data_IF_203105721383
#
_entry.id   IF_203105721383
#
_cell.length_a   1.000
_cell.length_b   1.000
_cell.length_c   1.000
_cell.angle_alpha   90.00
_cell.angle_beta   90.00
_cell.angle_gamma   90.00
#
_symmetry.space_group_name_H-M   'P 1'
#
loop_
_entity.id
_entity.type
_entity.pdbx_description
1 polymer ?
#
# COMPACT_ATOMS: atom_id res chain seq x y z
N UNK A 1 -15.02 -13.18 24.41
CA UNK A 1 -15.88 -14.85 23.93
C UNK A 1 -16.77 -13.95 23.56
N UNK A 2 -17.39 -14.72 22.33
CA UNK A 2 -18.66 -14.53 21.39
C UNK A 2 -18.31 -13.38 20.20
N UNK A 3 -17.65 -13.23 19.74
CA UNK A 3 -17.03 -12.29 18.40
C UNK A 3 -17.68 -12.89 17.02
N UNK A 4 -16.55 -14.29 17.43
CA UNK A 4 -17.28 -15.46 16.17
C UNK A 4 -18.44 -15.70 15.33
N UNK A 5 -19.78 -15.13 16.39
CA UNK A 5 -20.99 -15.63 16.18
C UNK A 5 -21.57 -14.78 15.01
N UNK A 6 -21.04 -13.41 15.10
CA UNK A 6 -21.53 -12.94 13.72
C UNK A 6 -20.99 -12.53 12.41
N UNK A 7 -19.38 -13.42 12.09
CA UNK A 7 -18.93 -13.69 11.34
C UNK A 7 -19.22 -14.92 10.51
N UNK A 8 -20.04 -16.07 11.67
CA UNK A 8 -20.55 -17.22 10.91
C UNK A 8 -21.99 -16.90 10.60
N UNK A 9 -22.74 -16.19 10.72
CA UNK A 9 -23.93 -16.36 10.15
C UNK A 9 -24.27 -15.96 8.59
N UNK A 10 -23.33 -15.51 7.80
CA UNK A 10 -23.29 -15.48 6.30
C UNK A 10 -23.18 -16.75 5.62
N UNK A 11 -21.96 -17.81 6.25
CA UNK A 11 -21.69 -19.33 5.85
C UNK A 11 -22.75 -20.30 6.60
N UNK A 12 -23.68 -19.73 7.40
CA UNK A 12 -24.74 -20.92 8.09
C UNK A 12 -26.09 -20.90 6.99
N UNK A 13 -25.73 -19.94 6.17
CA UNK A 13 -27.06 -20.45 5.23
C UNK A 13 -26.44 -20.84 3.85
N UNK A 14 -25.23 -21.21 3.37
CA UNK A 14 -24.69 -21.45 2.28
C UNK A 14 -25.00 -22.76 2.18
N UNK A 15 -25.77 -23.20 0.69
CA UNK A 15 -25.74 -24.67 0.60
C UNK A 15 -24.67 -25.35 0.29
N UNK A 16 -24.05 -26.05 1.37
CA UNK A 16 -22.65 -26.35 2.03
C UNK A 16 -21.80 -27.52 1.03
N UNK A 17 -22.26 -28.25 0.20
CA UNK A 17 -22.65 -28.93 -1.04
C UNK A 17 -22.12 -27.54 -2.24
N UNK A 18 -22.54 -26.89 -2.64
CA UNK A 18 -22.20 -25.93 -3.56
C UNK A 18 -20.98 -25.19 -2.69
N UNK A 19 -21.04 -25.30 -1.51
CA UNK A 19 -19.48 -24.47 -1.42
C UNK A 19 -18.48 -25.04 -1.32
N UNK A 20 -18.64 -26.25 -1.52
CA UNK A 20 -17.37 -27.45 -1.55
C UNK A 20 -17.15 -27.50 -2.70
N UNK A 21 -18.22 -27.32 -4.13
CA UNK A 21 -18.33 -27.34 -5.14
C UNK A 21 -17.39 -26.00 -5.54
N UNK A 22 -17.60 -24.90 -4.99
CA UNK A 22 -16.79 -23.85 -5.58
C UNK A 22 -14.99 -23.59 -5.17
N UNK A 23 -14.67 -24.92 -4.07
CA UNK A 23 -13.21 -24.93 -4.39
C UNK A 23 -12.24 -25.76 -5.40
N UNK A 24 -13.38 -26.58 -6.67
CA UNK A 24 -12.30 -27.17 -7.37
C UNK A 24 -11.82 -26.88 -8.56
N UNK A 25 -13.04 -25.92 -9.24
CA UNK A 25 -12.62 -25.11 -10.26
C UNK A 25 -11.38 -23.97 -10.42
N UNK A 26 -10.28 -23.84 -9.25
CA UNK A 26 -9.71 -22.53 -8.91
C UNK A 26 -8.62 -22.37 -9.94
N UNK A 27 -8.28 -21.25 -10.38
CA UNK A 27 -7.58 -20.68 -11.19
C UNK A 27 -5.74 -20.27 -10.03
N UNK A 28 -5.27 -21.25 -10.09
CA UNK A 28 -3.60 -20.98 -8.98
C UNK A 28 -2.86 -20.73 -10.33
N UNK A 29 -1.76 -19.61 -9.66
CA UNK A 29 -0.83 -19.01 -9.98
C UNK A 29 0.48 -19.32 -9.18
N UNK A 30 1.36 -19.28 -9.94
CA UNK A 30 3.12 -19.61 -8.98
C UNK A 30 3.71 -18.64 -9.66
N UNK A 31 3.79 -17.68 -8.50
CA UNK A 31 4.93 -16.62 -8.68
C UNK A 31 6.74 -17.31 -7.70
N UNK A 32 7.79 -17.15 -8.76
CA UNK A 32 9.27 -17.13 -8.05
C UNK A 32 9.73 -15.81 -8.35
N UNK A 33 10.50 -15.36 -7.53
CA UNK A 33 11.16 -14.42 -7.78
C UNK A 33 12.84 -14.43 -6.87
N UNK A 34 13.89 -13.62 -7.73
CA UNK A 34 15.57 -14.23 -6.80
C UNK A 34 15.26 -12.36 -7.16
N UNK A 35 15.73 -11.93 -6.00
CA UNK A 35 16.38 -10.61 -6.24
C UNK A 35 17.68 -10.15 -5.07
N UNK A 36 18.53 -9.23 -5.84
CA UNK A 36 19.60 -8.63 -4.89
C UNK A 36 19.47 -7.37 -4.75
N UNK A 37 19.86 -6.87 -3.26
CA UNK A 37 19.79 -5.38 -2.87
C UNK A 37 21.00 -5.06 -2.11
N UNK A 38 21.84 -3.77 -2.78
CA UNK A 38 22.77 -3.35 -2.03
C UNK A 38 22.04 -2.00 -1.32
N UNK A 39 22.41 -1.86 -0.06
CA UNK A 39 22.26 -0.59 0.79
C UNK A 39 23.58 -0.36 1.62
N UNK A 40 23.40 1.11 0.76
CA UNK A 40 24.57 1.99 1.54
C UNK A 40 24.12 2.34 2.81
N UNK A 41 25.00 2.54 3.74
CA UNK A 41 25.21 2.95 5.24
C UNK A 41 24.03 4.38 5.21
N UNK A 42 23.17 3.63 6.48
CA UNK A 42 22.34 4.95 6.67
C UNK A 42 22.51 5.72 7.68
N UNK A 43 21.87 6.73 7.94
CA UNK A 43 21.99 7.78 8.69
C UNK A 43 21.49 7.17 10.66
N UNK A 44 20.71 5.66 10.67
CA UNK A 44 20.57 5.30 11.86
C UNK A 44 21.47 4.16 12.37
N UNK A 45 21.68 4.07 14.01
CA UNK A 45 22.99 3.11 14.45
C UNK A 45 22.17 2.69 15.45
N UNK A 46 21.71 1.08 15.58
CA UNK A 46 21.12 0.70 16.47
C UNK A 46 22.39 -0.13 17.25
N UNK A 47 22.57 0.07 18.66
CA UNK A 47 23.75 -0.69 19.37
C UNK A 47 24.74 0.12 18.52
N UNK A 48 24.97 1.06 18.32
CA UNK A 48 26.47 1.66 17.07
C UNK A 48 27.05 0.90 15.89
N UNK A 49 25.64 0.23 15.15
CA UNK A 49 26.05 -0.57 14.19
C UNK A 49 25.41 -0.28 13.45
N UNK A 50 25.47 -0.26 11.82
CA UNK A 50 24.18 -0.64 10.78
C UNK A 50 23.02 -1.14 10.57
N UNK A 51 21.68 -1.00 10.79
CA UNK A 51 20.67 -1.66 11.39
C UNK A 51 20.19 -2.01 10.13
N UNK A 52 20.44 -2.01 8.80
CA UNK A 52 20.22 -2.52 7.72
C UNK A 52 21.71 -3.53 7.29
N UNK A 53 21.40 -4.82 6.10
CA UNK A 53 22.46 -5.32 5.51
C UNK A 53 22.67 -5.17 4.29
N UNK A 54 24.10 -4.37 3.96
CA UNK A 54 24.72 -3.85 3.17
C UNK A 54 24.57 -4.41 1.74
N UNK A 55 24.69 -5.80 2.00
CA UNK A 55 24.41 -6.73 0.52
C UNK A 55 23.47 -8.16 1.06
N UNK A 56 22.22 -8.13 0.35
CA UNK A 56 21.45 -9.34 0.70
C UNK A 56 20.87 -9.99 -0.68
N UNK A 57 20.58 -11.42 -0.86
CA UNK A 57 20.00 -11.72 -1.70
C UNK A 57 18.55 -12.11 -0.91
N UNK A 58 17.47 -12.13 -1.86
CA UNK A 58 16.72 -13.21 -1.68
C UNK A 58 15.56 -13.67 -3.01
N UNK A 59 15.27 -15.00 -2.13
CA UNK A 59 14.27 -15.82 -3.08
C UNK A 59 13.48 -15.96 -2.15
N UNK A 60 11.98 -15.58 -3.39
CA UNK A 60 10.51 -15.14 -3.08
C UNK A 60 9.51 -16.30 -4.03
N UNK A 61 8.72 -16.67 -3.05
CA UNK A 61 7.51 -17.60 -3.46
C UNK A 61 6.36 -17.00 -3.28
N UNK A 62 5.40 -17.23 -4.60
CA UNK A 62 3.79 -16.81 -3.71
C UNK A 62 3.19 -17.96 -4.89
N UNK A 63 2.16 -18.29 -4.16
CA UNK A 63 0.99 -19.22 -4.73
C UNK A 63 -0.19 -18.06 -4.28
N UNK A 64 -0.87 -18.23 -5.84
CA UNK A 64 -2.05 -17.54 -5.33
C UNK A 64 -3.25 -18.44 -5.89
N UNK A 65 -4.21 -18.24 -5.21
CA UNK A 65 -5.63 -18.95 -5.32
C UNK A 65 -6.53 -18.29 -5.37
N UNK A 66 -7.67 -18.14 -6.79
CA UNK A 66 -8.37 -17.35 -7.06
C UNK A 66 -9.66 -18.30 -7.28
N UNK A 67 -10.91 -17.91 -6.64
CA UNK A 67 -12.00 -18.81 -7.56
C UNK A 67 -13.28 -17.73 -7.42
N UNK A 68 -14.19 -17.73 -8.65
CA UNK A 68 -15.51 -17.29 -8.41
C UNK A 68 -16.37 -18.37 -9.00
N UNK A 69 -17.56 -18.08 -7.93
CA UNK A 69 -18.61 -19.42 -8.03
C UNK A 69 -19.98 -18.52 -7.70
N UNK A 70 -20.55 -18.95 -8.97
CA UNK A 70 -21.97 -19.00 -8.92
C UNK A 70 -22.70 -19.74 -8.01
N UNK A 71 -23.34 -19.05 -7.05
CA UNK A 71 -24.01 -19.90 -5.92
C UNK A 71 -25.44 -20.46 -6.36
N UNK A 72 -26.08 -19.28 -6.72
CA UNK A 72 -27.95 -19.39 -7.38
C UNK A 72 -28.01 -18.92 -8.42
N UNK A 73 -27.78 -19.24 -9.54
CA UNK A 73 -28.66 -18.06 -11.08
C UNK A 73 -27.86 -17.15 -10.84
N UNK A 74 -26.65 -16.74 -10.72
CA UNK A 74 -25.90 -15.43 -11.11
C UNK A 74 -26.61 -14.15 -10.25
N UNK A 75 -27.61 -14.42 -8.89
CA UNK A 75 -27.80 -13.78 -8.13
C UNK A 75 -26.75 -13.43 -6.89
N UNK A 76 -26.32 -14.51 -6.62
CA UNK A 76 -25.26 -14.97 -5.40
C UNK A 76 -24.29 -15.55 -5.81
N UNK A 77 -22.73 -14.79 -5.81
CA UNK A 77 -21.79 -15.24 -6.02
C UNK A 77 -20.19 -15.18 -5.25
N UNK A 78 -20.10 -15.99 -4.72
CA UNK A 78 -18.53 -16.13 -3.66
C UNK A 78 -17.47 -15.82 -4.59
N UNK A 79 -16.59 -14.68 -4.20
CA UNK A 79 -15.12 -14.66 -4.58
C UNK A 79 -14.30 -14.88 -3.94
N UNK A 80 -13.48 -15.45 -4.12
CA UNK A 80 -12.09 -16.06 -3.40
C UNK A 80 -10.81 -15.67 -3.59
N UNK A 81 -10.03 -14.57 -3.02
CA UNK A 81 -8.48 -14.55 -3.45
C UNK A 81 -7.73 -14.50 -2.40
N UNK A 82 -7.08 -15.34 -2.45
CA UNK A 82 -5.16 -16.55 -1.21
C UNK A 82 -4.29 -16.09 -1.92
N UNK A 83 -3.27 -15.42 -1.22
CA UNK A 83 -1.77 -15.29 -1.54
C UNK A 83 -1.50 -16.07 -0.23
N UNK A 84 -0.60 -17.24 -0.24
CA UNK A 84 0.44 -18.10 0.37
C UNK A 84 1.62 -17.42 -0.46
N UNK A 85 2.94 -16.85 1.03
CA UNK A 85 3.76 -16.03 0.73
C UNK A 85 5.52 -16.07 1.80
N UNK A 86 6.38 -16.51 0.57
CA UNK A 86 7.37 -16.94 1.57
C UNK A 86 8.67 -16.33 0.80
N UNK A 87 9.62 -15.67 2.09
CA UNK A 87 10.98 -14.95 1.32
C UNK A 87 11.84 -15.46 2.17
N UNK A 88 12.79 -16.08 1.73
CA UNK A 88 14.35 -16.68 2.48
C UNK A 88 15.97 -16.30 1.83
N UNK A 89 15.96 -15.00 2.71
CA UNK A 89 17.20 -14.34 2.83
C UNK A 89 18.43 -15.13 3.02
N UNK A 90 19.72 -14.75 2.00
CA UNK A 90 21.01 -15.49 1.94
C UNK A 90 21.66 -15.43 3.03
N UNK A 91 21.41 -14.01 3.65
CA UNK A 91 22.17 -13.65 5.55
C UNK A 91 21.33 -13.14 5.82
N UNK A 92 21.25 -12.90 7.11
CA UNK A 92 20.27 -12.46 7.78
C UNK A 92 20.15 -10.88 7.95
N UNK A 93 18.64 -10.68 7.63
CA UNK A 93 18.46 -9.02 7.24
C UNK A 93 18.75 -8.36 8.73
N UNK A 94 19.11 -6.90 8.57
CA UNK A 94 19.05 -5.81 9.48
C UNK A 94 18.38 -5.70 10.35
N UNK A 95 18.39 -5.55 11.75
CA UNK A 95 17.15 -5.55 12.60
C UNK A 95 16.10 -4.68 12.42
N UNK A 96 16.51 -3.24 11.66
CA UNK A 96 15.12 -2.40 10.95
C UNK A 96 15.03 -3.10 9.53
N UNK A 97 15.01 -4.82 9.49
CA UNK A 97 14.37 -5.12 8.02
C UNK A 97 14.19 -6.70 8.53
N UNK A 98 14.25 -7.06 9.55
CA UNK A 98 13.47 -8.19 10.41
C UNK A 98 12.04 -7.83 10.31
N UNK A 99 11.21 -8.96 9.55
CA UNK A 99 9.97 -9.63 9.99
C UNK A 99 9.85 -11.04 11.13
N UNK A 100 8.67 -11.41 11.88
CA UNK A 100 8.83 -12.05 12.80
C UNK A 100 8.72 -14.19 12.32
N UNK A 101 7.85 -13.46 10.87
CA UNK A 101 8.05 -14.93 9.85
C UNK A 101 8.56 -14.51 8.64
N UNK A 102 8.82 -15.49 7.99
CA UNK A 102 9.20 -15.62 6.81
C UNK A 102 8.11 -15.95 5.52
N UNK A 103 6.96 -16.86 6.07
CA UNK A 103 6.03 -17.18 6.16
C UNK A 103 4.72 -16.19 6.03
N UNK A 104 3.62 -15.99 5.16
CA UNK A 104 2.57 -15.17 5.31
C UNK A 104 1.18 -15.38 4.38
N UNK A 105 0.41 -15.32 5.29
CA UNK A 105 -0.88 -15.96 4.39
C UNK A 105 -1.81 -14.78 3.95
N UNK A 106 -2.07 -14.01 3.01
CA UNK A 106 -2.47 -13.06 2.48
C UNK A 106 -3.85 -13.26 2.17
N UNK A 107 -5.17 -13.01 2.40
CA UNK A 107 -6.96 -13.35 1.95
C UNK A 107 -6.91 -11.86 1.32
N UNK A 108 -6.83 -11.54 0.00
CA UNK A 108 -6.81 -10.29 -0.79
C UNK A 108 -8.21 -10.19 -0.86
N UNK A 109 -9.39 -11.59 -1.15
CA UNK A 109 -10.49 -11.17 -0.98
C UNK A 109 -11.64 -12.17 -0.47
N UNK A 110 -12.71 -12.41 0.59
CA UNK A 110 -13.39 -13.39 0.38
C UNK A 110 -14.81 -12.39 0.64
N UNK A 111 -15.62 -12.26 -0.32
CA UNK A 111 -16.83 -11.68 -0.34
C UNK A 111 -17.96 -12.68 -1.34
N UNK A 112 -19.08 -12.01 -0.68
CA UNK A 112 -20.62 -12.76 -0.56
C UNK A 112 -20.63 -11.81 -1.54
N UNK A 113 -21.12 -11.74 -2.79
CA UNK A 113 -22.02 -10.79 -3.80
C UNK A 113 -23.27 -10.87 -4.43
N UNK A 114 -24.61 -10.25 -3.77
CA UNK A 114 -25.56 -10.68 -3.54
C UNK A 114 -26.15 -9.30 -4.82
N UNK A 115 -26.86 -9.50 -6.12
CA UNK A 115 -27.30 -8.79 -6.80
C UNK A 115 -29.06 -8.83 -6.43
N UNK A 116 -29.07 -7.80 -6.28
CA UNK A 116 -30.51 -7.47 -5.92
C UNK A 116 -31.28 -7.26 -6.69
N UNK A 117 -30.68 -6.34 -8.00
CA UNK A 117 -31.27 -5.79 -8.97
C UNK A 117 -30.41 -6.19 -10.12
N UNK A 118 -30.47 -5.88 -11.38
CA UNK A 118 -28.99 -5.39 -12.60
C UNK A 118 -28.71 -4.56 -12.76
N UNK A 119 -28.60 -3.57 -11.50
CA UNK A 119 -27.96 -2.56 -11.22
C UNK A 119 -27.75 -2.30 -9.83
N UNK A 120 -28.14 -3.33 -8.94
CA UNK A 120 -27.48 -2.74 -7.59
C UNK A 120 -27.15 -4.26 -6.94
N UNK A 121 -25.60 -4.30 -6.30
CA UNK A 121 -25.30 -5.34 -5.84
C UNK A 121 -24.59 -4.85 -4.26
N UNK A 122 -24.94 -6.13 -3.43
CA UNK A 122 -24.76 -5.69 -2.20
C UNK A 122 -23.48 -6.77 -1.59
N UNK A 123 -22.49 -6.38 -1.58
CA UNK A 123 -20.86 -7.69 -1.02
C UNK A 123 -20.72 -7.21 0.27
N UNK A 124 -20.70 -8.44 1.16
CA UNK A 124 -20.23 -8.62 2.21
C UNK A 124 -19.01 -9.36 2.32
N UNK A 125 -18.34 -8.97 3.31
CA UNK A 125 -17.06 -10.41 3.40
C UNK A 125 -15.95 -9.27 3.95
N UNK A 126 -14.81 -9.62 3.12
CA UNK A 126 -13.36 -8.83 3.33
C UNK A 126 -13.11 -8.78 1.68
N UNK A 127 -13.48 -7.28 1.26
CA UNK A 127 -13.49 -6.32 -0.02
C UNK A 127 -11.96 -6.11 -0.25
N UNK A 128 -12.12 -6.05 -1.33
CA UNK A 128 -10.96 -5.43 -1.95
C UNK A 128 -11.05 -3.80 -2.25
N UNK A 129 -9.82 -2.69 -1.71
CA UNK A 129 -10.68 -1.34 -2.25
C UNK A 129 -10.40 -1.67 -3.49
N UNK A 130 -10.75 0.19 -3.77
CA UNK A 130 -10.91 0.66 -5.46
C UNK A 130 -9.59 1.63 -4.84
N UNK A 131 -8.53 1.60 -5.89
CA UNK A 131 -7.98 2.73 -6.13
C UNK A 131 -8.69 4.09 -6.83
N UNK A 132 -8.24 5.14 -6.73
CA UNK A 132 -8.77 6.36 -7.67
C UNK A 132 -8.01 6.61 -8.67
N UNK A 133 -7.86 7.96 -9.49
CA UNK A 133 -7.34 8.24 -10.28
C UNK A 133 -5.66 8.31 -10.55
N UNK A 134 -5.49 8.28 -9.90
CA UNK A 134 -3.68 8.63 -9.63
C UNK A 134 -2.74 7.51 -8.93
N UNK A 135 -1.58 7.07 -10.08
CA UNK A 135 -0.81 6.14 -9.52
C UNK A 135 -0.02 6.15 -8.47
N UNK A 136 0.56 7.58 -8.12
CA UNK A 136 0.97 7.34 -7.25
C UNK A 136 0.61 7.43 -5.62
N UNK A 137 -0.66 8.24 -5.56
CA UNK A 137 -1.12 8.32 -4.57
C UNK A 137 -2.63 8.98 -4.55
N UNK A 138 -3.71 8.82 -4.58
CA UNK A 138 -5.26 9.10 -5.05
C UNK A 138 -5.38 9.92 -3.98
N UNK A 139 -5.60 11.36 -3.92
CA UNK A 139 -6.70 11.86 -2.67
C UNK A 139 -7.81 10.98 -2.47
N UNK A 140 -8.96 11.06 -3.77
CA UNK A 140 -10.04 10.12 -3.81
C UNK A 140 -10.03 8.78 -3.31
N UNK A 141 -8.96 7.95 -2.96
CA UNK A 141 -8.86 6.69 -1.85
C UNK A 141 -8.74 6.90 -0.89
N UNK A 142 -9.88 7.05 0.13
CA UNK A 142 -10.60 7.36 1.40
C UNK A 142 -10.40 5.75 2.24
N UNK A 143 -9.76 5.09 1.56
CA UNK A 143 -9.92 3.72 2.28
C UNK A 143 -9.28 3.09 2.08
N UNK A 144 -7.84 3.46 2.28
CA UNK A 144 -5.97 3.25 2.62
C UNK A 144 -6.15 2.19 3.51
N UNK A 145 -5.86 1.26 3.38
CA UNK A 145 -4.80 -0.24 4.55
C UNK A 145 -3.75 -0.03 4.23
N UNK A 146 -3.00 -1.08 5.64
CA UNK A 146 -1.15 -0.73 5.38
C UNK A 146 -0.90 -1.84 4.77
N UNK A 147 -0.28 -1.92 4.37
CA UNK A 147 0.80 -2.95 3.42
C UNK A 147 1.36 -3.89 3.83
N UNK A 148 0.23 -5.41 3.67
CA UNK A 148 0.85 -6.72 4.17
C UNK A 148 1.93 -7.49 3.68
N UNK A 149 2.71 -7.86 2.48
CA UNK A 149 3.88 -8.20 2.32
C UNK A 149 4.88 -7.81 3.46
N UNK A 150 6.06 -8.66 2.66
CA UNK A 150 7.19 -8.88 3.64
C UNK A 150 8.02 -6.89 3.75
N UNK A 151 8.55 -6.93 4.95
CA UNK A 151 9.56 -5.77 5.04
C UNK A 151 10.52 -5.41 4.15
N UNK A 152 11.48 -6.49 4.25
CA UNK A 152 12.92 -6.73 3.37
C UNK A 152 12.70 -6.87 1.75
N UNK A 153 12.07 -7.77 1.27
CA UNK A 153 11.71 -8.04 -0.14
C UNK A 153 10.34 -8.00 -0.78
N UNK A 154 9.93 -7.65 -1.98
CA UNK A 154 8.51 -8.50 -2.42
C UNK A 154 8.51 -8.73 -3.94
N UNK A 155 8.08 -9.91 -4.18
CA UNK A 155 7.78 -10.07 -5.58
C UNK A 155 7.38 -8.88 -6.15
N UNK A 156 7.87 -8.38 -7.86
CA UNK A 156 7.38 -6.93 -8.32
C UNK A 156 6.99 -7.68 -9.77
N UNK A 157 5.99 -8.28 -9.29
CA UNK A 157 4.91 -8.90 -10.09
C UNK A 157 3.60 -7.98 -9.88
N UNK A 158 2.75 -7.04 -11.56
CA UNK A 158 2.22 -6.37 -10.93
C UNK A 158 0.54 -6.62 -10.55
N UNK A 159 0.46 -8.12 -10.70
CA UNK A 159 -1.07 -8.84 -10.45
C UNK A 159 -0.53 -8.63 -8.41
N UNK A 160 0.67 -8.61 -7.82
CA UNK A 160 0.54 -8.64 -6.56
C UNK A 160 0.84 -7.10 -5.89
N UNK A 161 0.36 -5.92 -6.58
CA UNK A 161 0.81 -4.99 -6.14
C UNK A 161 -0.21 -4.71 -5.38
N UNK A 162 -1.72 -5.10 -5.78
CA UNK A 162 -2.86 -5.02 -5.66
C UNK A 162 -2.92 -5.39 -4.13
N UNK A 163 -2.85 -6.49 -4.21
CA UNK A 163 -3.03 -7.83 -3.00
C UNK A 163 -2.01 -7.48 -1.74
N UNK A 164 -0.79 -6.54 -2.13
CA UNK A 164 -0.17 -6.32 -0.96
C UNK A 164 -1.26 -4.94 0.18
N UNK A 165 -1.88 -4.58 -0.68
CA UNK A 165 -3.13 -3.33 0.48
C UNK A 165 -3.84 -4.30 1.04
N UNK A 166 -3.73 -4.57 1.89
CA UNK A 166 -4.59 -5.16 2.97
C UNK A 166 -6.10 -4.96 2.84
N UNK A 167 -7.00 -5.88 2.31
CA UNK A 167 -8.57 -5.68 2.50
C UNK A 167 -9.04 -5.55 3.30
N UNK A 168 -10.44 -4.75 3.86
CA UNK A 168 -10.76 -4.49 4.45
C UNK A 168 -12.36 -5.56 5.22
N UNK A 169 -12.29 -5.77 5.98
CA UNK A 169 -13.79 -6.55 6.04
C UNK A 169 -14.97 -5.29 6.60
N UNK A 170 -16.16 -6.03 5.53
CA UNK A 170 -17.25 -4.61 5.52
C UNK A 170 -18.55 -5.03 4.62
N UNK A 171 -19.32 -4.21 4.53
CA UNK A 171 -20.31 -4.31 3.64
C UNK A 171 -20.24 -3.02 2.15
N UNK A 172 -20.61 -3.58 0.81
CA UNK A 172 -20.27 -2.68 0.01
C UNK A 172 -22.19 -2.56 -0.53
N UNK A 173 -22.61 -1.78 -0.81
CA UNK A 173 -23.86 -1.50 -1.60
C UNK A 173 -23.61 -0.52 -2.73
N UNK A 174 -23.52 -0.92 -3.72
CA UNK A 174 -23.57 -0.54 -5.17
C UNK A 174 -24.69 -0.20 -6.18
N UNK A 175 -24.90 1.22 -6.31
CA UNK A 175 -25.92 1.02 -7.80
C UNK A 175 -25.08 1.70 -8.82
N UNK A 176 -24.67 0.22 -10.00
CA UNK A 176 -24.22 0.60 -11.13
C UNK A 176 -25.29 1.14 -12.22
N UNK A 177 -25.14 2.46 -13.31
CA UNK A 177 -25.96 2.60 -14.10
C UNK A 177 -25.05 3.35 -15.26
N UNK A 178 -25.42 3.34 -16.35
CA UNK A 178 -25.32 3.81 -17.33
C UNK A 178 -24.91 5.80 -17.32
N UNK A 179 -25.52 6.37 -16.39
CA UNK A 179 -25.54 7.68 -16.35
C UNK A 179 -24.98 7.82 -14.91
N UNK A 180 -24.48 7.18 -13.85
CA UNK A 180 -24.22 7.38 -12.72
C UNK A 180 -23.47 6.16 -11.89
N UNK A 181 -22.81 6.12 -10.88
CA UNK A 181 -22.35 4.72 -10.09
C UNK A 181 -22.37 5.66 -9.15
N UNK A 182 -22.82 4.85 -7.76
CA UNK A 182 -23.45 5.16 -6.51
C UNK A 182 -23.06 4.10 -5.47
N UNK A 183 -21.91 4.36 -4.62
CA UNK A 183 -21.67 3.38 -3.65
C UNK A 183 -21.79 3.75 -1.98
N UNK A 184 -21.84 3.18 -1.18
CA UNK A 184 -21.95 3.36 0.10
C UNK A 184 -21.78 1.82 0.68
N UNK A 185 -20.01 1.93 1.72
CA UNK A 185 -19.40 1.17 1.72
C UNK A 185 -18.82 1.31 3.46
N UNK A 186 -19.41 0.37 4.61
CA UNK A 186 -19.44 0.13 5.62
C UNK A 186 -18.46 -0.37 5.97
N UNK A 187 -17.27 -0.12 7.08
CA UNK A 187 -16.18 -0.96 7.46
C UNK A 187 -15.49 -0.39 8.51
N UNK A 188 -16.36 -1.59 9.53
CA UNK A 188 -16.43 -1.72 10.95
C UNK A 188 -14.99 -1.35 11.98
N UNK A 189 -14.51 -0.90 13.33
CA UNK A 189 -13.83 -0.99 14.06
C UNK A 189 -13.87 -2.46 14.29
N UNK A 190 -12.78 -3.33 14.11
CA UNK A 190 -13.36 -4.70 14.84
C UNK A 190 -11.94 -5.06 15.49
N UNK A 191 -10.89 -4.14 15.85
CA UNK A 191 -9.31 -4.10 16.73
C UNK A 191 -8.77 -2.56 16.71
N UNK A 192 -8.02 -3.07 18.18
CA UNK A 192 -7.05 -1.56 17.98
C UNK A 192 -5.90 -1.90 17.49
N UNK A 193 -4.68 -1.00 17.27
CA UNK A 193 -3.33 -1.29 17.26
C UNK A 193 -3.03 -1.00 19.06
N UNK A 194 -2.27 -1.86 19.11
CA UNK A 194 -1.48 -2.01 20.61
C UNK A 194 -0.42 -1.77 20.61
N UNK A 195 0.85 -2.30 19.53
CA UNK A 195 1.78 -2.47 19.51
C UNK A 195 2.44 -1.21 17.83
N UNK A 196 2.61 0.17 18.35
CA UNK A 196 2.99 0.51 17.38
C UNK A 196 4.25 0.78 17.57
N UNK A 197 5.82 0.57 18.05
CA UNK A 197 6.93 0.14 18.41
C UNK A 197 7.25 -0.71 17.05
N UNK A 198 6.19 -1.49 16.62
CA UNK A 198 6.73 -2.34 15.41
C UNK A 198 6.42 -2.30 14.26
N UNK A 199 6.28 -2.68 13.07
CA UNK A 199 5.88 -2.46 12.11
C UNK A 199 4.59 -3.11 11.31
N UNK A 200 4.23 -2.18 10.39
CA UNK A 200 2.65 -2.93 10.19
C UNK A 200 2.98 -4.98 9.25
N UNK A 201 3.92 -4.56 8.93
CA UNK A 201 3.90 -6.26 8.51
C UNK A 201 3.71 -7.49 9.34
N UNK A 202 4.00 -7.01 10.83
CA UNK A 202 3.97 -7.81 12.37
C UNK A 202 2.82 -7.65 12.25
N UNK A 203 1.43 -6.38 12.46
CA UNK A 203 0.63 -7.02 13.09
C UNK A 203 -0.35 -8.03 12.30
N UNK A 204 -1.76 -8.18 12.81
CA UNK A 204 -2.69 -9.19 12.14
C UNK A 204 -3.48 -8.61 11.25
N UNK A 205 -4.11 -9.09 10.22
CA UNK A 205 -4.78 -8.59 9.10
C UNK A 205 -5.85 -7.32 9.52
N UNK A 206 -6.56 -7.63 10.89
CA UNK A 206 -7.63 -6.73 11.42
C UNK A 206 -7.08 -5.56 11.66
N UNK A 207 -5.83 -5.35 11.99
CA UNK A 207 -4.79 -4.51 12.58
C UNK A 207 -4.36 -3.46 11.52
N UNK A 208 -4.61 -4.45 10.35
CA UNK A 208 -3.77 -3.86 9.01
C UNK A 208 -5.25 -2.99 8.09
N UNK A 209 -6.28 -3.33 8.45
CA UNK A 209 -7.44 -2.81 7.86
C UNK A 209 -8.51 -2.55 8.74
N UNK A 210 -8.51 -2.89 9.88
CA UNK A 210 -10.23 -2.63 10.12
C UNK A 210 -9.75 -2.03 12.01
N UNK A 211 -9.03 -0.88 11.93
CA UNK A 211 -8.49 -0.67 13.76
C UNK A 211 -9.18 0.83 13.43
N UNK A 212 -10.44 1.65 12.32
CA UNK A 212 -11.59 2.39 12.29
C UNK A 212 -12.49 2.24 12.18
N UNK A 213 -13.44 3.19 12.81
CA UNK A 213 -15.13 2.39 11.77
C UNK A 213 -14.76 3.75 11.01
N UNK A 214 -15.38 3.16 9.54
CA UNK A 214 -15.09 3.72 8.14
C UNK A 214 -16.37 4.01 7.60
N UNK A 215 -16.96 5.06 7.35
CA UNK A 215 -18.28 4.89 6.44
C UNK A 215 -18.42 5.37 5.25
N UNK A 216 -18.16 5.14 3.96
CA UNK A 216 -17.53 5.56 2.62
C UNK A 216 -18.93 6.00 1.63
N UNK A 217 -18.89 7.10 1.15
CA UNK A 217 -19.78 7.24 -0.03
C UNK A 217 -19.80 8.13 -0.82
N UNK A 218 -19.81 7.62 -1.44
CA UNK A 218 -18.69 7.82 -3.40
C UNK A 218 -20.24 7.25 -4.41
N UNK A 219 -19.79 8.42 -5.28
CA UNK A 219 -20.61 8.64 -6.30
C UNK A 219 -19.63 9.69 -7.51
N UNK A 220 -19.92 9.08 -9.10
CA UNK A 220 -19.68 9.34 -10.30
C UNK A 220 -20.65 9.32 -11.17
N UNK A 221 -20.26 10.35 -12.06
CA UNK A 221 -21.08 11.23 -13.21
C UNK A 221 -20.98 10.23 -14.09
N UNK A 222 -21.56 9.85 -15.07
CA UNK A 222 -21.16 9.44 -16.54
C UNK A 222 -21.65 9.90 -17.64
N UNK A 223 -22.37 11.01 -16.86
CA UNK A 223 -23.67 11.63 -18.25
C UNK A 223 -22.63 13.26 -18.82
N UNK A 224 -21.61 13.16 -18.38
CA UNK A 224 -20.35 13.77 -19.12
C UNK A 224 -19.88 13.27 -20.33
N UNK A 225 -20.09 13.64 -21.68
CA UNK A 225 -18.87 12.89 -22.75
C UNK A 225 -17.62 12.96 -22.16
N UNK A 226 -17.13 13.90 -22.28
CA UNK A 226 -15.58 13.99 -21.83
C UNK A 226 -15.12 14.10 -20.20
N UNK A 227 -15.70 14.25 -19.26
CA UNK A 227 -15.72 14.25 -18.37
C UNK A 227 -16.22 13.16 -17.30
N UNK A 228 -15.52 12.89 -16.07
CA UNK A 228 -16.50 11.81 -15.00
C UNK A 228 -15.99 11.99 -13.50
N UNK A 229 -16.77 13.27 -13.29
CA UNK A 229 -16.71 13.90 -11.49
C UNK A 229 -17.09 12.82 -11.26
N UNK A 230 -16.54 12.81 -9.84
CA UNK A 230 -16.57 12.24 -8.88
C UNK A 230 -16.76 12.95 -6.90
N UNK A 231 -17.53 12.18 -6.02
CA UNK A 231 -17.52 12.69 -5.19
C UNK A 231 -17.97 11.25 -4.36
N UNK A 232 -16.40 11.92 -2.94
CA UNK A 232 -15.77 10.37 -1.86
C UNK A 232 -16.37 11.34 -0.49
N UNK A 233 -16.80 10.68 0.25
CA UNK A 233 -17.13 11.22 1.59
C UNK A 233 -17.37 10.29 2.51
N UNK A 234 -16.54 10.29 3.12
CA UNK A 234 -15.91 9.42 4.45
C UNK A 234 -16.12 10.53 6.11
N UNK A 235 -16.97 9.17 6.58
CA UNK A 235 -17.29 9.80 8.30
C UNK A 235 -16.89 8.71 8.85
N UNK A 236 -17.33 8.40 9.80
CA UNK A 236 -16.59 7.47 11.23
C UNK A 236 -15.47 8.37 12.12
N UNK A 237 -14.36 7.63 12.26
CA UNK A 237 -12.99 7.87 13.19
C UNK A 237 -12.67 9.86 12.77
N UNK A 238 -12.36 9.42 10.96
CA UNK A 238 -12.17 10.51 10.58
C UNK A 238 -12.70 10.92 9.17
N UNK A 239 -13.17 11.70 9.04
CA UNK A 239 -14.01 13.04 8.26
C UNK A 239 -13.11 13.34 7.35
N UNK A 240 -13.45 12.74 6.08
CA UNK A 240 -12.58 13.62 4.54
C UNK A 240 -13.90 13.49 4.04
N UNK A 241 -13.31 14.85 2.77
CA UNK A 241 -14.46 14.55 1.45
C UNK A 241 -13.29 15.16 0.37
N UNK A 242 -13.38 14.16 -1.07
CA UNK A 242 -12.86 14.31 -1.57
C UNK A 242 -13.57 14.46 -3.21
N UNK A 243 -12.50 15.00 -3.87
CA UNK A 243 -13.58 15.09 -5.50
C UNK A 243 -12.95 14.79 -6.46
N UNK A 244 -12.48 14.23 -7.92
CA UNK A 244 -11.96 13.94 -8.66
C UNK A 244 -12.65 13.89 -9.95
N UNK A 245 -12.09 14.34 -10.59
CA UNK A 245 -12.51 14.09 -12.14
C UNK A 245 -11.26 13.71 -13.20
N UNK A 246 -11.61 13.18 -14.52
CA UNK A 246 -11.14 12.58 -14.91
C UNK A 246 -12.11 13.07 -16.26
N UNK A 247 -11.17 14.04 -17.35
CA UNK A 247 -10.98 14.78 -18.20
C UNK A 247 -10.31 14.39 -19.84
N UNK A 248 -10.93 13.71 -20.57
CA UNK A 248 -10.63 13.17 -22.32
C UNK A 248 -10.32 14.04 -23.06
N UNK A 249 -8.62 14.69 -22.92
CA UNK A 249 -8.94 15.89 -24.14
C UNK A 249 -9.00 15.59 -25.73
N UNK A 250 -8.48 14.37 -25.44
CA UNK A 250 -8.49 13.24 -26.56
C UNK A 250 -8.65 12.30 -26.27
N UNK A 251 -9.00 11.48 -27.50
CA UNK A 251 -9.12 10.05 -27.35
C UNK A 251 -7.84 9.37 -26.93
N UNK A 252 -6.86 9.71 -27.07
CA UNK A 252 -5.20 9.86 -26.36
C UNK A 252 -4.36 10.01 -25.46
N UNK A 253 -5.04 11.44 -24.37
CA UNK A 253 -5.14 12.47 -23.87
C UNK A 253 -5.57 12.25 -22.43
N UNK A 254 -5.84 11.75 -21.28
CA UNK A 254 -6.58 12.08 -20.54
C UNK A 254 -5.64 12.82 -19.38
N UNK A 255 -6.59 13.86 -18.27
CA UNK A 255 -6.24 14.79 -17.40
C UNK A 255 -6.97 14.45 -16.08
N UNK A 256 -6.47 13.80 -15.41
CA UNK A 256 -6.73 13.47 -13.72
C UNK A 256 -6.60 14.81 -12.93
N UNK A 257 -7.56 14.82 -12.07
CA UNK A 257 -7.28 15.70 -10.74
C UNK A 257 -8.24 15.22 -9.81
N UNK A 258 -7.76 15.38 -8.93
CA UNK A 258 -8.13 14.99 -7.74
C UNK A 258 -7.67 16.03 -6.40
N UNK A 259 -8.83 15.80 -5.13
CA UNK A 259 -8.40 17.05 -4.22
C UNK A 259 -9.19 16.40 -3.40
N UNK A 260 -8.53 16.15 -1.91
CA UNK A 260 -9.06 15.80 -0.81
C UNK A 260 -9.17 17.17 0.27
N UNK A 261 -10.19 16.85 1.15
CA UNK A 261 -9.80 18.04 2.03
C UNK A 261 -10.21 16.96 3.83
N UNK A 262 -9.48 16.92 4.79
CA UNK A 262 -9.32 16.09 5.75
C UNK A 262 -9.66 17.04 7.16
N UNK A 263 -10.24 16.87 8.20
CA UNK A 263 -11.05 17.45 8.81
C UNK A 263 -9.78 17.35 10.22
N UNK A 264 -8.97 16.35 10.27
CA UNK A 264 -7.62 15.86 11.10
C UNK A 264 -6.52 15.48 10.48
N UNK A 265 -5.88 15.43 10.78
CA UNK A 265 -4.50 14.60 10.25
C UNK A 265 -4.63 13.40 10.07
N UNK A 266 -4.51 12.65 9.11
CA UNK A 266 -4.20 11.29 8.73
C UNK A 266 -3.38 10.11 8.98
N UNK A 267 -2.18 10.75 9.96
CA UNK A 267 -1.12 10.26 10.24
C UNK A 267 -0.33 11.06 11.21
N UNK A 268 0.14 10.48 12.53
CA UNK A 268 0.70 10.99 13.75
C UNK A 268 2.15 11.50 13.31
N UNK A 269 2.22 12.84 13.64
CA UNK A 269 3.50 13.29 13.36
C UNK A 269 4.82 13.91 14.47
N UNK A 270 5.93 13.61 14.37
CA UNK A 270 6.65 14.28 15.65
C UNK A 270 6.11 15.45 16.90
N UNK A 271 6.50 15.20 17.91
CA UNK A 271 5.86 16.24 18.52
C UNK A 271 7.29 17.05 19.49
N UNK A 272 7.07 18.27 18.58
CA UNK A 272 8.55 19.07 19.34
C UNK A 272 8.47 19.23 20.97
N UNK A 273 7.81 19.46 21.08
CA UNK A 273 7.30 19.36 23.13
C UNK A 273 8.41 18.32 23.33
N UNK A 274 7.64 16.54 22.64
CA UNK A 274 8.17 15.29 23.45
C UNK A 274 9.88 15.22 22.94
N UNK A 275 9.91 15.72 21.89
CA UNK A 275 11.33 15.53 21.76
C UNK A 275 12.35 16.13 22.75
N UNK A 276 12.25 17.76 23.09
CA UNK A 276 12.70 18.47 23.89
C UNK A 276 12.37 18.01 25.15
N UNK A 277 11.70 17.55 25.76
CA UNK A 277 11.90 16.06 27.05
C UNK A 277 12.98 15.00 26.73
N UNK A 278 13.23 14.48 25.49
CA UNK A 278 13.11 13.53 25.42
C UNK A 278 14.98 13.79 25.36
N UNK A 279 15.60 15.00 24.47
CA UNK A 279 16.55 15.51 24.53
C UNK A 279 17.09 15.71 25.73
N UNK A 280 16.34 16.13 26.71
CA UNK A 280 16.63 16.67 28.15
C UNK A 280 16.54 15.24 29.05
N UNK A 281 16.61 14.39 28.67
CA UNK A 281 16.56 12.78 29.37
C UNK A 281 15.42 12.39 30.35
N UNK A 282 13.93 13.07 29.72
CA UNK A 282 12.85 12.79 30.44
C UNK A 282 12.47 11.63 29.17
N UNK A 283 11.61 11.00 29.34
CA UNK A 283 11.38 9.96 28.49
C UNK A 283 9.89 9.40 28.45
N UNK A 284 9.09 10.02 27.08
CA UNK A 284 7.66 10.25 27.12
C UNK A 284 7.15 9.06 26.47
N UNK A 285 6.28 8.58 27.08
CA UNK A 285 5.43 7.26 26.62
C UNK A 285 5.56 7.36 24.75
N UNK A 286 5.05 8.30 24.72
CA UNK A 286 4.60 8.62 23.16
C UNK A 286 5.19 10.10 22.26
N UNK A 287 5.89 9.54 21.43
CA UNK A 287 7.03 10.76 20.60
C UNK A 287 6.21 11.24 19.56
N UNK A 288 5.17 10.05 18.95
CA UNK A 288 4.30 10.74 17.66
C UNK A 288 3.06 11.60 18.09
N UNK A 289 2.08 12.26 17.64
CA UNK A 289 0.74 12.54 17.60
C UNK A 289 -0.15 13.02 16.63
N UNK A 290 -1.20 12.78 16.79
CA UNK A 290 -1.81 12.98 15.36
C UNK A 290 -2.54 14.56 16.33
N UNK A 291 -2.57 15.49 15.38
CA UNK A 291 -2.89 17.12 16.01
C UNK A 291 -3.96 17.03 14.94
N UNK A 292 -5.37 17.69 15.95
CA UNK A 292 -6.99 18.18 15.08
C UNK A 292 -6.35 19.54 14.25
N UNK A 293 -6.00 19.58 13.11
CA UNK A 293 -5.38 19.91 11.97
C UNK A 293 -6.01 20.00 10.74
N UNK A 294 -6.65 20.64 9.94
CA UNK A 294 -7.14 20.07 9.05
C UNK A 294 -6.35 19.84 7.82
N UNK A 295 -6.59 18.84 7.14
CA UNK A 295 -5.51 18.62 5.72
C UNK A 295 -5.93 18.57 4.88
N UNK A 296 -5.30 18.84 3.57
CA UNK A 296 -5.43 18.99 2.35
C UNK A 296 -4.43 18.06 1.60
N UNK A 297 -4.93 17.29 0.22
CA UNK A 297 -4.05 16.81 -0.70
C UNK A 297 -4.55 17.07 -1.73
N UNK A 298 -3.72 17.43 -3.04
CA UNK A 298 -3.88 17.74 -4.64
C UNK A 298 -3.32 16.95 -5.47
N UNK A 299 -4.00 16.24 -6.19
CA UNK A 299 -3.02 15.52 -7.31
C UNK A 299 -3.82 15.80 -8.41
N UNK A 300 -2.85 15.72 -9.49
CA UNK A 300 -2.47 16.62 -11.31
C UNK A 300 -2.31 15.30 -11.68
N UNK A 301 -2.76 14.74 -12.33
CA UNK A 301 -2.22 13.57 -13.60
C UNK A 301 -2.22 14.05 -15.09
N UNK A 302 -1.43 13.99 -16.16
CA UNK A 302 -1.62 13.53 -17.45
C UNK A 302 -1.55 12.56 -17.89
N UNK A 303 -2.11 11.87 -18.48
CA UNK A 303 -1.69 10.11 -19.15
C UNK A 303 -1.90 10.21 -20.72
N UNK A 304 -1.05 9.87 -21.30
CA UNK A 304 -1.08 9.68 -22.75
C UNK A 304 -0.87 8.27 -23.21
N UNK A 305 -1.89 7.46 -23.96
CA UNK A 305 -1.92 6.09 -24.68
C UNK A 305 -1.52 6.69 -26.33
N UNK A 306 -0.66 5.37 -26.69
CA UNK A 306 -0.62 5.65 -28.47
C UNK A 306 -0.17 4.07 -28.32
N UNK A 307 -0.03 3.48 -30.06
CA UNK A 307 0.51 2.41 -30.67
C UNK A 307 1.41 1.71 -29.64
N UNK A 308 2.34 2.51 -29.86
CA UNK A 308 3.62 2.41 -29.28
C UNK A 308 3.94 2.57 -27.23
N UNK A 309 3.05 3.19 -27.19
CA UNK A 309 2.81 3.49 -25.35
C UNK A 309 1.30 3.12 -24.78
N UNK A 310 1.46 2.32 -23.85
CA UNK A 310 0.22 1.55 -23.74
C UNK A 310 -0.44 2.34 -22.27
N UNK A 311 0.82 3.19 -22.19
CA UNK A 311 0.70 4.17 -21.28
C UNK A 311 1.79 5.25 -20.80
N UNK A 312 1.74 6.31 -20.80
CA UNK A 312 2.44 7.57 -20.52
C UNK A 312 2.02 8.33 -19.27
N UNK A 313 2.84 8.15 -18.27
CA UNK A 313 1.98 9.48 -17.47
C UNK A 313 2.88 10.38 -16.63
N UNK A 314 2.44 11.22 -16.37
CA UNK A 314 3.24 12.26 -15.21
C UNK A 314 2.20 12.99 -14.30
N UNK A 315 2.42 12.85 -13.27
CA UNK A 315 1.66 13.33 -11.85
C UNK A 315 2.35 14.34 -10.89
N UNK A 316 1.62 15.12 -11.01
CA UNK A 316 2.12 16.44 -9.27
C UNK A 316 0.79 15.82 -7.98
N UNK A 317 1.82 15.46 -7.12
CA UNK A 317 0.98 15.40 -5.80
C UNK A 317 1.41 16.41 -4.51
N UNK A 318 0.61 16.96 -4.13
CA UNK A 318 0.95 17.67 -2.85
C UNK A 318 0.06 17.05 -1.89
N UNK A 319 0.50 17.44 -0.68
CA UNK A 319 -0.07 17.15 0.71
C UNK A 319 0.68 18.24 1.43
N UNK A 320 -0.33 18.77 2.20
CA UNK A 320 -0.07 19.81 3.25
C UNK A 320 0.64 19.12 4.57
N UNK A 321 -0.26 17.87 4.71
CA UNK A 321 0.57 17.03 6.22
C UNK A 321 1.91 16.94 5.94
N UNK A 322 2.68 16.71 5.41
CA UNK A 322 3.95 16.52 4.77
C UNK A 322 5.17 17.11 5.68
N UNK A 323 6.02 16.49 5.70
CA UNK A 323 7.29 17.30 6.62
C UNK A 323 8.19 18.13 5.94
N UNK A 324 7.89 19.51 6.36
CA UNK A 324 8.81 20.91 5.69
C UNK A 324 10.31 20.11 6.07
N UNK A 325 11.41 20.66 5.27
CA UNK A 325 12.61 20.45 5.40
C UNK A 325 12.92 21.19 6.70
N UNK A 326 12.43 22.23 7.64
CA UNK A 326 12.54 22.48 8.99
C UNK A 326 12.36 21.02 10.02
N UNK A 327 11.51 20.72 9.59
CA UNK A 327 10.77 19.57 10.31
C UNK A 327 11.68 18.06 10.20
N UNK A 328 12.53 17.65 9.04
CA UNK A 328 13.25 16.71 8.42
C UNK A 328 14.34 17.21 8.86
N UNK A 329 15.29 18.26 8.97
CA UNK A 329 16.15 18.63 9.67
C UNK A 329 16.10 18.31 11.35
N UNK A 330 14.39 18.75 11.71
CA UNK A 330 14.68 17.95 13.47
C UNK A 330 14.54 16.51 13.73
N UNK A 331 13.57 15.86 12.96
CA UNK A 331 13.94 14.57 12.85
C UNK A 331 15.31 14.36 12.48
N UNK A 332 15.91 14.88 11.64
CA UNK A 332 17.70 13.84 11.80
C UNK A 332 18.24 13.98 12.99
N UNK A 333 18.29 15.60 13.26
CA UNK A 333 18.92 15.83 14.33
C UNK A 333 18.65 15.12 15.84
N UNK A 334 17.46 14.46 15.96
CA UNK A 334 17.10 13.59 17.10
C UNK A 334 17.52 12.06 16.96
N UNK A 335 17.44 11.77 15.37
CA UNK A 335 18.36 10.44 15.43
C UNK A 335 19.64 10.40 15.77
N UNK A 336 20.50 11.97 15.59
CA UNK A 336 22.10 11.85 15.84
C UNK A 336 22.27 11.83 17.19
N UNK A 337 21.11 12.67 17.74
CA UNK A 337 21.32 12.75 19.35
C UNK A 337 21.08 11.00 19.91
N UNK A 338 20.19 10.30 19.50
CA UNK A 338 19.62 8.83 20.17
C UNK A 338 20.84 7.73 18.94
N UNK A 339 21.52 8.52 18.57
CA UNK A 339 23.11 7.93 18.05
C UNK A 339 24.19 7.86 19.16
N UNK A 340 24.18 8.85 20.01
CA UNK A 340 24.97 9.10 20.43
C UNK A 340 25.39 7.92 21.83
N UNK A 341 26.77 7.54 21.86
CA UNK A 341 26.64 6.50 22.80
C UNK A 341 27.37 7.38 24.06
N UNK A 342 26.39 7.06 25.54
CA UNK A 342 26.29 7.55 26.74
C UNK A 342 27.82 6.57 27.61
N UNK A 343 28.18 5.28 27.27
CA UNK A 343 28.39 4.47 28.22
C UNK A 343 27.88 4.05 29.12
N UNK A 344 26.66 4.57 29.07
CA UNK A 344 25.99 3.99 30.11
C UNK A 344 24.54 2.92 29.49
N UNK A 345 24.13 2.00 29.77
CA UNK A 345 23.35 0.60 29.44
C UNK A 345 22.52 0.63 29.06
N UNK A 346 21.62 1.14 30.33
CA UNK A 346 20.36 1.80 30.25
C UNK A 346 19.78 2.59 29.69
N UNK A 347 20.47 4.11 29.33
CA UNK A 347 20.14 4.93 28.54
C UNK A 347 19.81 4.52 26.81
N UNK A 348 21.64 4.33 26.54
CA UNK A 348 21.64 3.53 25.20
C UNK A 348 20.66 2.64 24.56
N UNK A 349 20.28 1.73 25.68
CA UNK A 349 18.94 0.78 25.28
C UNK A 349 18.09 1.78 24.99
N UNK A 350 17.46 2.39 26.08
CA UNK A 350 16.46 3.36 26.32
C UNK A 350 16.28 3.90 24.61
N UNK A 351 17.69 5.03 23.93
CA UNK A 351 17.63 5.52 23.08
C UNK A 351 18.02 4.59 21.75
N UNK A 352 18.36 3.40 21.94
CA UNK A 352 17.73 2.04 20.35
C UNK A 352 16.38 2.04 20.62
N UNK A 353 15.29 1.50 21.68
CA UNK A 353 14.12 1.59 21.41
C UNK A 353 13.17 3.20 21.34
N UNK A 354 13.67 4.15 21.24
CA UNK A 354 13.16 5.09 20.98
C UNK A 354 13.65 5.19 19.56
N UNK A 355 14.80 4.67 18.38
CA UNK A 355 15.19 4.67 17.47
C UNK A 355 14.06 3.44 16.35
N UNK A 356 13.86 2.37 17.31
CA UNK A 356 13.02 1.38 16.98
C UNK A 356 11.57 2.05 16.58
N UNK A 357 11.03 2.85 17.67
CA UNK A 357 9.56 3.03 17.71
C UNK A 357 9.80 4.35 16.31
N UNK A 358 10.55 5.39 16.16
CA UNK A 358 10.75 6.28 15.23
C UNK A 358 10.63 5.77 13.72
N UNK A 359 11.61 4.44 13.50
CA UNK A 359 11.71 3.77 12.34
C UNK A 359 10.50 3.10 12.12
N UNK A 360 9.99 2.55 12.97
CA UNK A 360 8.56 1.91 12.91
C UNK A 360 7.33 2.65 12.70
N UNK A 361 7.49 4.16 13.21
CA UNK A 361 6.70 5.05 13.20
C UNK A 361 6.27 5.42 11.27
N UNK A 362 7.71 5.88 10.81
CA UNK A 362 7.81 6.03 9.61
C UNK A 362 7.62 4.71 8.62
N UNK A 363 8.32 3.79 8.72
CA UNK A 363 7.48 2.57 7.79
C UNK A 363 5.91 2.71 7.80
N UNK A 364 5.28 2.35 9.05
CA UNK A 364 3.63 2.18 9.17
C UNK A 364 3.21 3.05 8.56
N UNK A 365 3.51 4.89 8.32
CA UNK A 365 3.15 5.95 7.73
C UNK A 365 2.81 5.76 5.64
N UNK A 366 4.33 5.20 5.49
CA UNK A 366 5.09 4.43 4.30
C UNK A 366 3.43 3.50 3.72
N UNK A 367 3.70 2.24 5.00
CA UNK A 367 3.13 1.02 4.49
C UNK A 367 1.37 1.67 4.42
N UNK A 368 0.91 2.59 4.89
CA UNK A 368 -0.47 3.11 4.30
C UNK A 368 -0.47 4.02 3.44
N UNK A 369 0.71 3.95 2.37
CA UNK A 369 0.63 4.34 1.27
C UNK A 369 0.52 5.89 1.40
N UNK A 370 0.67 6.49 2.79
CA UNK A 370 1.56 7.94 2.74
C UNK A 370 2.80 8.30 2.63
N UNK A 371 2.81 9.22 1.76
CA UNK A 371 4.40 10.56 1.73
C UNK A 371 5.15 10.65 2.95
N UNK A 372 6.35 10.97 3.08
CA UNK A 372 6.52 11.67 4.13
C UNK A 372 6.77 13.24 3.97
N UNK A 373 7.02 13.63 2.68
CA UNK A 373 7.17 15.49 2.02
C UNK A 373 6.13 16.03 1.65
N UNK A 374 6.10 17.10 1.26
CA UNK A 374 5.20 17.59 0.75
C UNK A 374 4.55 17.89 -0.95
N UNK A 375 5.87 17.90 -1.53
CA UNK A 375 5.30 17.79 -2.44
C UNK A 375 6.15 16.78 -3.53
N UNK A 376 5.48 16.01 -4.74
CA UNK A 376 5.94 14.73 -5.22
C UNK A 376 5.74 15.12 -6.88
N UNK A 377 6.51 14.48 -7.80
CA UNK A 377 6.22 14.44 -9.12
C UNK A 377 6.77 13.13 -9.34
N UNK A 378 5.86 11.84 -9.87
CA UNK A 378 5.61 11.29 -10.33
C UNK A 378 5.80 10.93 -11.70
N UNK A 379 6.30 9.92 -12.59
CA UNK A 379 6.40 9.51 -14.07
C UNK A 379 6.24 7.76 -13.95
N UNK A 380 6.00 7.26 -14.98
CA UNK A 380 5.72 6.13 -15.53
C UNK A 380 5.12 5.93 -16.97
N UNK A 381 5.79 4.86 -17.37
CA UNK A 381 5.47 4.24 -19.05
C UNK A 381 5.01 3.00 -19.09
N UNK A 382 4.16 2.42 -19.58
CA UNK A 382 4.30 1.18 -20.23
C UNK A 382 4.22 0.75 -21.52
N UNK A 383 5.52 0.83 -22.12
CA UNK A 383 5.89 0.11 -23.57
C UNK A 383 5.58 -1.36 -23.65
N UNK A 384 4.91 -1.07 -25.12
CA UNK A 384 4.70 -2.46 -25.21
C UNK A 384 5.38 -2.49 -26.47
N UNK A 385 6.28 -3.83 -26.83
CA UNK A 385 6.78 -3.98 -28.10
C UNK A 385 6.44 -5.37 -28.72
N UNK A 386 7.10 -6.02 -29.86
CA UNK A 386 6.38 -7.18 -30.59
C UNK A 386 7.20 -8.39 -29.55
N UNK A 387 5.73 -9.42 -29.93
CA UNK A 387 5.93 -10.43 -29.03
C UNK A 387 6.15 -10.90 -27.99
N UNK A 388 4.89 -10.15 -27.26
CA UNK A 388 4.28 -10.09 -25.83
C UNK A 388 5.26 -9.23 -24.87
N UNK A 389 6.10 -8.18 -25.26
CA UNK A 389 7.16 -7.68 -24.45
C UNK A 389 6.68 -6.43 -23.69
N UNK A 390 7.10 -5.97 -23.18
CA UNK A 390 6.18 -5.09 -22.05
C UNK A 390 7.55 -4.20 -21.24
N UNK A 391 8.00 -2.72 -21.08
CA UNK A 391 8.94 -2.39 -20.54
C UNK A 391 8.46 -1.40 -19.65
N UNK A 392 8.38 -1.33 -18.90
CA UNK A 392 7.79 -0.23 -17.44
C UNK A 392 8.98 0.39 -16.64
N UNK A 393 9.25 1.67 -17.22
CA UNK A 393 10.27 2.20 -16.53
C UNK A 393 9.11 3.23 -15.41
N UNK A 394 9.70 3.56 -13.85
CA UNK A 394 9.33 4.79 -13.34
C UNK A 394 9.74 5.13 -12.45
N UNK A 395 9.47 6.47 -11.69
CA UNK A 395 10.33 7.87 -11.27
C UNK A 395 9.14 8.01 -10.13
N UNK A 396 9.49 8.46 -9.10
CA UNK A 396 8.86 9.08 -7.94
C UNK A 396 9.74 10.09 -7.40
N UNK A 397 10.05 11.14 -7.40
CA UNK A 397 10.82 12.45 -7.15
C UNK A 397 10.04 13.08 -5.24
N UNK A 398 10.56 13.04 -4.69
CA UNK A 398 10.40 14.36 -3.20
C UNK A 398 10.98 15.40 -3.74
N UNK A 399 9.94 16.42 -4.19
CA UNK A 399 10.70 17.96 -5.06
C UNK A 399 11.10 18.41 -3.43
N UNK A 400 10.55 18.45 -2.42
CA UNK A 400 11.14 19.03 -0.71
C UNK A 400 12.42 18.74 -0.28
N UNK A 401 13.08 18.01 -0.47
CA UNK A 401 14.11 17.20 -0.59
C UNK A 401 15.04 16.84 -1.86
N UNK A 402 14.76 16.59 -2.93
CA UNK A 402 15.19 15.98 -4.31
C UNK A 402 15.54 14.58 -3.96
N UNK A 403 15.23 13.94 -2.97
CA UNK A 403 15.40 12.50 -3.49
C UNK A 403 14.48 12.00 -4.58
N UNK A 404 15.06 10.53 -4.93
CA UNK A 404 14.12 10.23 -6.11
C UNK A 404 14.23 8.49 -5.97
N UNK A 405 12.94 7.79 -6.20
CA UNK A 405 12.77 6.57 -6.34
C UNK A 405 12.88 6.23 -7.57
N UNK A 406 13.65 5.35 -8.72
CA UNK A 406 13.05 5.17 -9.80
C UNK A 406 13.16 3.36 -10.01
N UNK A 407 12.62 3.20 -11.09
CA UNK A 407 12.98 1.67 -11.40
C UNK A 407 12.65 1.67 -12.91
N UNK A 408 12.96 0.05 -13.34
CA UNK A 408 12.62 -0.36 -14.46
C UNK A 408 12.20 -1.83 -14.55
N UNK A 409 10.90 -2.33 -15.27
CA UNK A 409 10.67 -3.83 -15.29
C UNK A 409 10.43 -4.09 -16.77
N UNK A 410 11.01 -4.87 -16.67
CA UNK A 410 11.06 -5.66 -18.64
C UNK A 410 10.29 -6.84 -18.00
N UNK A 411 9.38 -7.54 -18.98
CA UNK A 411 8.62 -8.74 -18.91
C UNK A 411 8.28 -9.25 -19.98
N UNK A 412 7.99 -10.61 -20.24
CA UNK A 412 7.24 -11.23 -21.69
C UNK A 412 6.81 -12.37 -21.40
N UNK A 413 5.64 -12.18 -22.25
CA UNK A 413 4.49 -13.61 -22.39
C UNK A 413 5.09 -14.64 -23.29
N UNK A 414 5.37 -15.70 -22.54
CA UNK A 414 5.66 -16.72 -23.28
C UNK A 414 4.54 -18.27 -23.10
N UNK A 415 4.16 -18.86 -24.11
CA UNK A 415 3.05 -19.67 -24.34
C UNK A 415 3.94 -21.17 -24.51
N UNK A 416 3.47 -22.00 -23.48
CA UNK A 416 4.32 -22.79 -23.16
C UNK A 416 3.34 -23.91 -23.01
N UNK A 417 2.90 -24.75 -23.70
CA UNK A 417 1.91 -26.19 -23.88
C UNK A 417 0.97 -25.73 -23.36
N UNK A 418 0.60 -24.22 -24.21
CA UNK A 418 -1.43 -23.80 -23.82
C UNK A 418 -1.30 -23.10 -22.63
N UNK A 419 -0.62 -22.98 -21.66
CA UNK A 419 -0.34 -22.17 -20.69
C UNK A 419 0.78 -20.99 -20.51
N UNK A 420 -0.05 -20.09 -19.50
CA UNK A 420 0.79 -18.57 -19.86
C UNK A 420 2.15 -18.52 -18.50
N UNK A 421 3.06 -18.44 -19.01
CA UNK A 421 4.12 -18.12 -18.60
C UNK A 421 4.95 -16.83 -19.00
N UNK A 422 4.95 -16.12 -17.62
CA UNK A 422 5.53 -14.49 -17.57
C UNK A 422 6.41 -14.71 -17.43
N UNK A 423 7.78 -14.13 -17.89
CA UNK A 423 8.95 -13.77 -17.03
C UNK A 423 9.24 -12.30 -17.01
N UNK A 424 9.63 -11.86 -15.86
CA UNK A 424 10.30 -10.40 -15.92
C UNK A 424 11.68 -10.14 -14.85
N UNK A 425 12.33 -9.75 -15.53
CA UNK A 425 13.31 -8.43 -15.10
C UNK A 425 13.24 -7.15 -14.24
N UNK A 426 13.87 -7.00 -13.42
CA UNK A 426 14.04 -5.37 -13.34
C UNK A 426 15.42 -4.62 -12.30
N UNK A 427 15.15 -3.94 -12.50
CA UNK A 427 16.28 -2.72 -11.25
C UNK A 427 15.78 -1.59 -10.77
N UNK A 428 15.54 -1.75 -9.57
CA UNK A 428 15.12 -0.45 -8.36
C UNK A 428 16.34 0.38 -8.17
N UNK A 429 16.59 1.87 -7.70
CA UNK A 429 16.84 2.67 -6.65
C UNK A 429 15.97 3.21 -5.96
N UNK A 430 16.36 3.86 -4.92
CA UNK A 430 16.17 4.54 -3.49
C UNK A 430 17.15 5.62 -3.19
N UNK A 431 17.38 6.80 -4.10
CA UNK A 431 18.20 7.92 -3.83
C UNK A 431 18.14 8.80 -3.21
N UNK A 432 19.21 9.26 -2.40
CA UNK A 432 18.98 10.91 -1.99
C UNK A 432 20.04 10.43 -1.05
N UNK A 433 20.33 12.18 -0.43
CA UNK A 433 21.21 12.28 1.05
C UNK A 433 20.51 11.85 2.31
N UNK A 434 21.52 11.64 3.01
CA UNK A 434 21.55 11.01 4.49
C UNK A 434 20.03 11.72 5.30
N UNK A 435 19.82 12.88 4.85
CA UNK A 435 18.67 13.28 5.67
C UNK A 435 17.26 13.66 4.88
N UNK A 436 17.31 12.84 4.00
CA UNK A 436 16.20 12.94 2.88
C UNK A 436 15.48 11.80 2.98
N UNK A 437 14.24 11.64 2.87
CA UNK A 437 13.00 10.43 2.57
C UNK A 437 13.33 9.56 2.03
N UNK A 438 14.05 9.69 0.97
CA UNK A 438 14.70 8.08 0.21
C UNK A 438 15.75 7.64 0.30
N UNK A 439 16.73 8.96 0.83
CA UNK A 439 17.80 8.48 1.57
C UNK A 439 18.08 8.28 3.31
N UNK A 440 17.26 8.45 4.02
CA UNK A 440 17.33 8.38 5.29
C UNK A 440 17.57 6.77 6.17
N UNK A 441 16.81 5.85 5.13
CA UNK A 441 17.48 4.71 5.44
C UNK A 441 18.80 4.26 4.72
N UNK A 442 19.71 4.83 4.39
CA UNK A 442 20.25 3.89 3.46
C UNK A 442 19.77 4.26 1.55
N UNK A 443 20.37 4.89 0.92
CA UNK A 443 20.72 4.47 -0.57
C UNK A 443 20.44 3.34 -0.95
N UNK A 444 19.66 3.03 -1.53
CA UNK A 444 19.19 1.37 -2.06
C UNK A 444 19.11 1.08 -3.75
N UNK A 445 20.04 0.19 -4.14
CA UNK A 445 20.17 -0.15 -5.29
C UNK A 445 19.39 -1.85 -5.14
N UNK A 446 18.80 -2.07 -6.18
CA UNK A 446 18.09 -3.87 -5.99
C UNK A 446 17.94 -3.77 -8.15
N UNK A 447 18.31 -5.53 -7.94
CA UNK A 447 17.66 -6.23 -9.01
C UNK A 447 16.78 -7.26 -8.95
N UNK A 448 15.90 -7.59 -9.77
CA UNK A 448 15.39 -9.08 -9.69
C UNK A 448 14.86 -9.72 -10.82
N UNK A 449 14.83 -11.12 -10.47
CA UNK A 449 14.47 -12.21 -12.26
C UNK A 449 13.26 -12.76 -11.48
N UNK A 450 12.39 -13.15 -12.33
CA UNK A 450 10.79 -13.89 -11.38
C UNK A 450 10.14 -14.22 -12.73
N UNK A 451 9.40 -15.19 -12.30
CA UNK A 451 8.51 -15.48 -13.44
C UNK A 451 7.18 -15.44 -12.61
N UNK A 452 5.62 -15.79 -13.46
CA UNK A 452 4.87 -16.27 -13.12
C UNK A 452 4.00 -17.21 -14.08
N UNK A 453 3.53 -18.27 -13.69
CA UNK A 453 2.73 -19.59 -14.27
C UNK A 453 1.35 -20.02 -14.05
N UNK A 454 0.81 -19.68 -14.75
CA UNK A 454 -0.58 -19.91 -14.61
C UNK A 454 -1.28 -21.60 -14.82
N UNK A 455 -1.71 -22.16 -13.57
CA UNK A 455 -2.43 -23.31 -13.85
C UNK A 455 -3.30 -23.49 -14.88
#
# INVERSE_FOLDING_TARGET
>A
MSFYRWLILPLGILPVEKAMACLSDADIEILGQMSYTHKASSTWEIEGQNPYRTNNGYNDLAIKYSNHCDLSDDKLKLNIGLYGLVYAPYQDTGKFEEDDKQVKLLLDQFNLSYSVSDTVNVDVGKIKNKNGLIYLKSPSDLLSNYYAGFKPTQIYDPALKSAYQESFWGIVVAQDTDNYSLSLTASPQLTHVDQRYISSTNWSALERSNTNDRYLLKYTDHRFDQHTPSLSVLLGSSKSIALSDSYNITQQLTFNAELALHQKQQWRHLSESNVEKLQNYIFPEELYRIKNKKGIELALGMQYTSDRFSQFGLEYYYQSEGYSRKQRRSQTNLIHFLNQKTNYVPLDKAFDSYKYLMASEIYNISSKGNLQGKHYINGYASISAAEQKSFKPYFVMNMSDKSLTTGMTYSQSLNIKQKQLEVYTGVYASLGKKNSEFGMFGKTVGSYVGFNYHF
#
